data_IF_496018911303
#
_entry.id   IF_496018911303
#
_cell.length_a   1.000
_cell.length_b   1.000
_cell.length_c   1.000
_cell.angle_alpha   90.00
_cell.angle_beta   90.00
_cell.angle_gamma   90.00
#
_symmetry.space_group_name_H-M   'P 1'
#
loop_
_entity.id
_entity.type
_entity.pdbx_description
1 polymer ?
#
# COMPACT_ATOMS: atom_id res chain seq x y z
N UNK A 1 5.98 16.35 -23.35
CA UNK A 1 5.08 17.53 -23.15
C UNK A 1 5.15 17.85 -21.80
N UNK A 2 5.66 19.23 -22.00
CA UNK A 2 6.17 19.67 -20.82
C UNK A 2 4.53 20.22 -19.99
N UNK A 3 4.54 20.10 -18.55
CA UNK A 3 3.67 20.31 -18.40
C UNK A 3 3.70 21.92 -17.39
N UNK A 4 2.58 22.99 -17.74
CA UNK A 4 2.57 24.10 -17.47
C UNK A 4 1.59 24.30 -16.65
N UNK A 5 1.71 25.08 -15.48
CA UNK A 5 1.29 24.70 -14.02
C UNK A 5 -0.12 25.94 -14.88
N UNK A 6 0.19 26.85 -15.53
CA UNK A 6 -1.05 27.55 -16.30
C UNK A 6 -1.88 27.27 -16.66
N UNK A 7 -1.51 26.36 -17.30
CA UNK A 7 -2.87 25.73 -17.94
C UNK A 7 -3.59 24.78 -17.24
N UNK A 8 -3.34 24.28 -15.77
CA UNK A 8 -4.58 24.05 -15.15
C UNK A 8 -5.67 24.97 -15.07
N UNK A 9 -6.73 23.88 -15.21
CA UNK A 9 -7.84 24.82 -14.59
C UNK A 9 -8.02 25.48 -13.09
N UNK A 10 -8.46 26.86 -12.84
CA UNK A 10 -8.58 27.49 -11.42
C UNK A 10 -9.27 26.93 -10.76
N UNK A 11 -9.07 26.21 -9.81
CA UNK A 11 -10.19 25.72 -8.73
C UNK A 11 -11.08 26.60 -8.39
N UNK A 12 -12.16 26.15 -8.78
CA UNK A 12 -13.11 27.44 -8.01
C UNK A 12 -13.88 27.12 -6.73
N UNK A 13 -13.70 25.60 -6.43
CA UNK A 13 -14.40 24.97 -5.08
C UNK A 13 -13.51 24.67 -4.71
N UNK A 14 -12.93 24.66 -2.84
CA UNK A 14 -12.62 23.63 -2.35
C UNK A 14 -13.54 23.76 -0.94
N UNK A 15 -13.70 22.67 -0.45
CA UNK A 15 -14.54 22.43 0.87
C UNK A 15 -13.58 21.79 1.80
N UNK A 16 -13.18 22.10 2.98
CA UNK A 16 -12.41 21.45 4.00
C UNK A 16 -13.62 20.60 5.38
N UNK A 17 -13.86 19.41 5.29
CA UNK A 17 -14.14 18.72 6.21
C UNK A 17 -13.58 18.32 7.22
N UNK A 18 -14.36 18.34 8.43
CA UNK A 18 -13.40 17.27 9.14
C UNK A 18 -14.77 16.73 10.18
N UNK A 19 -14.56 15.42 10.04
CA UNK A 19 -15.60 14.29 10.15
C UNK A 19 -14.99 13.24 10.12
N UNK A 20 -15.78 12.03 10.95
CA UNK A 20 -15.32 10.25 10.92
C UNK A 20 -15.03 9.60 9.17
N UNK A 21 -13.69 9.24 8.68
CA UNK A 21 -13.89 8.82 7.41
C UNK A 21 -14.59 7.52 7.20
N UNK A 22 -15.83 7.30 8.05
CA UNK A 22 -17.17 6.11 8.12
C UNK A 22 -18.22 7.05 7.97
N UNK A 23 -18.07 8.42 8.13
CA UNK A 23 -19.16 9.42 8.23
C UNK A 23 -19.22 9.80 6.83
N UNK A 24 -18.20 9.60 5.74
CA UNK A 24 -17.99 10.31 4.22
C UNK A 24 -19.11 9.95 3.56
N UNK A 25 -19.62 11.05 2.96
CA UNK A 25 -21.43 11.19 2.27
C UNK A 25 -21.50 12.51 1.13
N UNK A 26 -20.13 12.63 0.53
CA UNK A 26 -19.79 13.52 -0.38
C UNK A 26 -19.68 12.48 -1.58
N UNK A 27 -20.78 12.84 -3.27
CA UNK A 27 -20.21 11.61 -3.77
C UNK A 27 -18.66 12.21 -4.43
N UNK A 28 -18.04 11.35 -4.65
CA UNK A 28 -16.61 11.44 -5.19
C UNK A 28 -16.17 10.49 -6.54
N UNK A 29 -15.89 10.84 -7.33
CA UNK A 29 -14.95 10.33 -8.80
C UNK A 29 -13.47 9.43 -8.54
N UNK A 30 -13.14 10.30 -7.49
CA UNK A 30 -11.54 9.88 -7.47
C UNK A 30 -11.12 10.28 -5.57
N UNK A 31 -11.26 9.33 -5.12
CA UNK A 31 -10.45 9.48 -3.54
C UNK A 31 -9.21 9.22 -3.40
N UNK A 32 -8.38 9.86 -3.04
CA UNK A 32 -7.11 9.58 -2.37
C UNK A 32 -7.04 9.59 -0.95
N UNK A 33 -6.68 8.36 -0.25
CA UNK A 33 -6.31 8.52 1.34
C UNK A 33 -4.59 7.77 1.50
N UNK A 34 -4.34 7.99 2.59
CA UNK A 34 -3.07 7.67 3.42
C UNK A 34 -3.63 7.26 4.71
N UNK A 35 -3.64 6.38 4.57
CA UNK A 35 -4.94 5.31 6.35
C UNK A 35 -3.74 4.91 6.96
N UNK A 36 -3.71 4.94 8.31
CA UNK A 36 -3.01 4.65 9.09
C UNK A 36 -1.91 3.50 9.12
N UNK A 37 -0.80 3.16 9.06
CA UNK A 37 0.15 1.90 8.58
C UNK A 37 0.19 1.12 10.12
N UNK A 38 -0.75 0.29 10.33
CA UNK A 38 -1.00 -0.22 11.75
C UNK A 38 -0.92 0.52 13.16
N UNK A 39 0.06 -0.30 13.29
CA UNK A 39 0.87 0.79 14.40
C UNK A 39 2.33 1.41 14.77
N UNK A 40 2.18 2.05 13.26
CA UNK A 40 3.61 2.13 13.36
C UNK A 40 3.67 3.56 13.19
N UNK A 41 2.76 4.37 13.32
CA UNK A 41 2.85 5.95 14.32
C UNK A 41 1.62 6.02 14.77
N UNK A 42 1.45 6.45 15.77
CA UNK A 42 0.65 7.17 16.70
C UNK A 42 -0.24 8.66 16.29
N UNK A 43 -0.12 8.81 15.02
CA UNK A 43 -0.46 10.23 14.68
C UNK A 43 -1.56 10.67 15.82
N UNK A 44 -2.58 10.32 16.21
CA UNK A 44 -3.45 11.03 17.60
C UNK A 44 -2.89 11.35 18.70
N UNK A 45 -1.48 10.75 18.72
CA UNK A 45 -0.71 11.03 20.21
C UNK A 45 0.01 12.42 19.51
N UNK A 46 0.76 12.39 18.29
CA UNK A 46 1.78 13.74 17.94
C UNK A 46 0.59 14.62 17.37
N UNK A 47 -0.44 14.80 17.04
CA UNK A 47 -1.26 15.60 16.57
C UNK A 47 -1.38 16.19 18.00
N UNK A 48 -1.70 16.03 19.46
CA UNK A 48 -2.17 16.27 20.38
C UNK A 48 -1.07 17.58 20.90
N UNK A 49 -0.51 17.42 20.05
CA UNK A 49 0.97 18.78 20.57
C UNK A 49 0.72 19.68 20.35
N UNK A 50 0.31 19.97 18.93
CA UNK A 50 0.29 20.47 17.78
C UNK A 50 -1.32 21.52 18.14
N UNK A 51 -2.31 20.51 18.20
CA UNK A 51 -3.75 20.94 18.64
C UNK A 51 -3.31 21.87 20.18
N UNK A 52 -2.25 21.22 21.52
CA UNK A 52 -1.93 22.09 22.54
C UNK A 52 -1.79 23.30 22.36
N UNK A 53 -0.42 23.75 21.08
CA UNK A 53 -0.09 24.94 20.60
C UNK A 53 -1.26 26.01 19.65
N UNK A 54 -2.17 25.35 19.05
CA UNK A 54 -2.73 26.42 18.12
C UNK A 54 -4.44 26.66 18.76
N UNK A 55 -4.56 25.37 19.79
CA UNK A 55 -5.96 25.81 20.56
C UNK A 55 -6.06 27.34 21.33
N UNK A 56 -4.70 28.01 21.87
CA UNK A 56 -4.52 28.82 22.83
C UNK A 56 -4.92 30.04 21.54
N UNK A 57 -4.40 30.19 20.69
CA UNK A 57 -4.87 31.73 19.69
C UNK A 57 -4.73 30.71 18.60
N UNK A 58 -5.87 30.37 17.79
CA UNK A 58 -5.59 30.17 16.60
C UNK A 58 -6.03 31.23 15.65
N UNK A 59 -5.17 31.24 14.35
CA UNK A 59 -5.41 32.21 13.48
C UNK A 59 -7.06 32.60 12.88
N UNK A 60 -7.56 33.12 11.89
CA UNK A 60 -8.78 33.06 11.50
C UNK A 60 -8.36 32.27 9.87
N UNK A 61 -8.99 31.44 9.46
CA UNK A 61 -10.43 31.61 9.90
C UNK A 61 -10.42 30.34 11.20
N UNK A 62 -9.87 29.55 11.20
CA UNK A 62 -9.33 28.22 12.43
C UNK A 62 -9.76 28.28 13.67
N UNK A 63 -9.95 29.63 14.45
CA UNK A 63 -10.39 30.47 15.52
C UNK A 63 -12.23 29.87 15.67
N UNK A 64 -12.91 29.68 14.97
CA UNK A 64 -14.59 29.24 14.75
C UNK A 64 -14.43 27.48 15.02
N UNK A 65 -12.83 26.96 14.89
CA UNK A 65 -12.71 25.16 14.81
C UNK A 65 -12.67 24.81 16.13
N UNK A 66 -13.31 23.62 15.86
CA UNK A 66 -13.11 22.82 17.34
C UNK A 66 -12.15 22.14 17.88
N UNK A 67 -10.61 22.66 18.53
CA UNK A 67 -9.67 22.38 18.99
C UNK A 67 -9.64 21.10 19.67
N UNK A 68 -10.32 19.85 20.18
CA UNK A 68 -10.08 18.82 20.69
C UNK A 68 -9.29 17.65 19.78
N UNK A 69 -8.64 16.88 20.38
CA UNK A 69 -7.92 15.90 19.56
C UNK A 69 -8.92 14.63 18.62
N UNK A 70 -10.21 14.45 19.26
CA UNK A 70 -11.03 13.92 18.64
C UNK A 70 -10.42 12.70 18.62
N UNK A 71 -9.77 12.08 19.78
CA UNK A 71 -8.96 10.80 19.75
C UNK A 71 -9.46 9.14 20.03
N UNK A 72 -10.53 9.68 20.14
CA UNK A 72 -11.56 8.47 20.26
C UNK A 72 -12.17 7.82 18.91
N UNK A 73 -12.45 8.96 17.63
CA UNK A 73 -12.78 8.63 16.16
C UNK A 73 -11.68 8.34 15.56
N UNK A 74 -10.28 8.44 16.08
CA UNK A 74 -9.06 8.01 15.33
C UNK A 74 -9.05 6.03 15.34
N UNK A 75 -8.80 5.97 13.97
CA UNK A 75 -8.63 4.83 13.56
C UNK A 75 -7.12 4.52 13.91
N UNK A 76 -6.96 3.52 14.97
CA UNK A 76 -5.80 2.96 15.66
C UNK A 76 -5.41 1.82 16.32
N UNK A 77 -4.37 1.49 16.30
CA UNK A 77 -4.10 0.38 16.79
C UNK A 77 -4.05 -0.98 15.53
N UNK A 78 -4.03 -2.37 15.79
CA UNK A 78 -4.03 -3.24 14.68
C UNK A 78 -4.60 -4.77 14.90
N UNK A 79 -5.71 -4.17 16.38
CA UNK A 79 -6.43 -5.61 16.65
C UNK A 79 -8.21 -5.50 15.46
N UNK A 80 -8.67 -6.44 16.40
CA UNK A 80 -10.22 -6.78 15.20
C UNK A 80 -10.70 -5.18 15.08
N UNK A 81 -10.95 -4.29 16.26
CA UNK A 81 -11.78 -3.04 16.18
C UNK A 81 -11.32 -2.36 14.98
N UNK A 82 -9.42 -1.80 15.05
CA UNK A 82 -9.18 -1.37 13.89
C UNK A 82 -9.45 -1.67 12.41
N UNK A 83 -9.17 -2.98 12.25
CA UNK A 83 -9.92 -4.39 11.12
C UNK A 83 -11.48 -3.91 10.52
N UNK A 84 -12.26 -2.95 11.91
CA UNK A 84 -13.43 -3.32 11.77
C UNK A 84 -13.54 -1.61 10.98
N UNK A 85 -12.78 -0.65 11.86
CA UNK A 85 -12.84 0.55 11.61
C UNK A 85 -12.98 0.79 10.21
N UNK A 86 -11.73 0.28 9.79
CA UNK A 86 -11.28 0.43 8.56
C UNK A 86 -11.75 0.13 7.16
N UNK A 87 -12.32 -1.19 7.31
CA UNK A 87 -13.49 -1.90 6.72
C UNK A 87 -14.54 -0.54 6.44
N UNK A 88 -14.96 -0.01 7.71
CA UNK A 88 -16.04 0.82 7.65
C UNK A 88 -16.09 2.12 6.62
N UNK A 89 -14.87 2.83 7.02
CA UNK A 89 -14.33 4.12 6.28
C UNK A 89 -14.51 3.82 5.11
N UNK A 90 -13.95 2.50 4.40
CA UNK A 90 -13.41 2.14 2.94
C UNK A 90 -15.06 1.81 2.42
N UNK A 91 -15.67 1.10 3.21
CA UNK A 91 -16.98 0.97 2.29
C UNK A 91 -18.17 1.94 2.58
N UNK A 92 -17.71 3.32 3.33
CA UNK A 92 -18.24 4.24 3.43
C UNK A 92 -17.87 5.36 2.10
N UNK A 93 -16.80 5.08 1.74
CA UNK A 93 -16.45 5.70 0.47
C UNK A 93 -16.47 5.18 -0.75
N UNK A 94 -16.51 3.71 -0.58
CA UNK A 94 -16.85 3.22 -1.77
C UNK A 94 -18.59 2.99 -2.42
N UNK A 95 -19.35 3.35 -1.28
CA UNK A 95 -20.93 3.75 -1.41
C UNK A 95 -20.87 5.05 -2.34
N UNK A 96 -20.03 6.08 -1.70
CA UNK A 96 -19.78 7.51 -2.52
C UNK A 96 -19.56 7.46 -3.99
N UNK A 97 -18.53 6.43 -4.33
CA UNK A 97 -17.79 6.45 -5.52
C UNK A 97 -19.07 5.52 -6.51
N UNK A 98 -19.00 6.05 -7.60
CA UNK A 98 -19.65 5.85 -8.96
C UNK A 98 -18.52 4.52 -9.17
N UNK A 99 -19.44 3.50 -10.15
CA UNK A 99 -19.25 2.40 -10.34
C UNK A 99 -17.80 2.89 -11.50
N UNK A 100 -17.35 3.80 -11.76
CA UNK A 100 -16.27 3.99 -12.76
C UNK A 100 -15.17 4.72 -11.64
N UNK A 101 -15.52 5.14 -10.72
CA UNK A 101 -14.72 5.88 -9.82
C UNK A 101 -13.29 4.78 -9.53
N UNK A 102 -12.24 5.95 -8.68
CA UNK A 102 -11.42 5.65 -8.64
C UNK A 102 -11.05 5.39 -6.82
N UNK A 103 -10.55 4.61 -6.29
CA UNK A 103 -9.69 5.22 -4.96
C UNK A 103 -8.54 5.30 -5.29
N UNK A 104 -7.44 5.95 -4.33
CA UNK A 104 -6.01 5.50 -4.59
C UNK A 104 -5.75 5.61 -2.96
N UNK A 105 -5.05 4.53 -2.78
CA UNK A 105 -4.15 4.11 -1.31
C UNK A 105 -2.69 4.60 -1.23
N UNK A 106 -2.64 4.93 -0.27
CA UNK A 106 -0.71 5.38 -0.34
C UNK A 106 -0.50 4.94 1.01
N UNK A 107 0.62 3.59 1.24
CA UNK A 107 0.86 2.58 1.89
C UNK A 107 2.41 2.53 1.57
N UNK A 108 2.78 1.83 2.77
CA UNK A 108 3.91 1.27 2.63
C UNK A 108 4.45 0.88 4.01
N UNK A 109 4.71 -0.54 4.05
CA UNK A 109 4.72 -1.62 5.39
C UNK A 109 5.51 -3.00 5.00
N UNK A 110 6.36 -2.98 5.65
CA UNK A 110 7.84 -4.45 5.50
C UNK A 110 7.19 -5.44 5.57
N UNK A 111 6.00 -5.69 6.67
CA UNK A 111 5.34 -7.10 7.13
C UNK A 111 4.31 -7.54 5.87
N UNK A 112 4.31 -8.55 5.71
CA UNK A 112 3.39 -9.32 4.45
C UNK A 112 1.93 -9.55 5.33
N UNK A 113 2.10 -9.79 6.27
CA UNK A 113 0.93 -9.84 6.91
C UNK A 113 -0.12 -8.70 7.23
N UNK A 114 0.53 -7.53 6.99
CA UNK A 114 -0.09 -5.98 7.42
C UNK A 114 -0.73 -6.10 6.00
N UNK A 115 0.20 -6.26 5.10
CA UNK A 115 -0.52 -5.87 3.40
C UNK A 115 -1.50 -7.16 3.24
N UNK A 116 -1.70 -8.31 3.73
CA UNK A 116 -2.41 -8.98 3.89
C UNK A 116 -3.75 -8.69 4.58
N UNK A 117 -3.71 -7.91 5.48
CA UNK A 117 -4.70 -7.32 6.35
C UNK A 117 -5.76 -6.18 5.57
N UNK A 118 -4.32 -5.03 5.26
CA UNK A 118 -4.92 -4.43 3.82
C UNK A 118 -5.51 -5.14 2.75
N UNK A 119 -5.00 -5.64 2.17
CA UNK A 119 -6.01 -6.57 0.95
C UNK A 119 -7.40 -7.27 1.59
N UNK A 120 -7.30 -7.68 2.64
CA UNK A 120 -8.57 -8.33 3.29
C UNK A 120 -9.51 -7.32 3.69
N UNK A 121 -9.21 -6.15 4.05
CA UNK A 121 -9.94 -4.99 4.62
C UNK A 121 -10.55 -4.05 3.05
N UNK A 122 -9.82 -3.75 2.11
CA UNK A 122 -10.13 -3.46 0.91
C UNK A 122 -11.02 -4.09 0.00
N UNK A 123 -10.86 -5.43 -0.21
CA UNK A 123 -11.87 -6.41 -0.41
C UNK A 123 -13.30 -6.51 0.65
N UNK A 124 -13.31 -6.39 1.62
CA UNK A 124 -14.51 -6.29 2.72
C UNK A 124 -14.99 -5.22 2.43
N UNK A 125 -14.64 -3.81 2.24
CA UNK A 125 -15.30 -3.07 1.40
C UNK A 125 -15.62 -2.95 0.09
N UNK A 126 -15.69 -4.02 -0.74
CA UNK A 126 -15.93 -3.84 -2.08
C UNK A 126 -15.33 -3.26 -3.13
N UNK A 127 -13.88 -3.35 -2.80
CA UNK A 127 -13.00 -2.81 -3.80
C UNK A 127 -12.34 -4.05 -4.25
N UNK A 128 -11.33 -3.87 -5.04
CA UNK A 128 -10.29 -4.66 -5.70
C UNK A 128 -8.89 -3.87 -6.44
N UNK A 129 -7.74 -3.83 -6.03
CA UNK A 129 -6.60 -3.21 -6.92
C UNK A 129 -6.43 -3.64 -8.21
N UNK A 130 -6.55 -2.65 -8.97
CA UNK A 130 -6.26 -2.39 -10.70
C UNK A 130 -4.88 -2.40 -10.97
N UNK A 131 -4.41 -1.67 -10.32
CA UNK A 131 -2.44 -1.27 -10.60
C UNK A 131 -1.95 -1.11 -9.54
N UNK A 132 -0.58 -0.66 -9.18
CA UNK A 132 -0.02 -0.09 -8.12
C UNK A 132 1.49 0.37 -8.55
N UNK A 133 1.77 1.85 -8.17
CA UNK A 133 3.48 2.44 -8.94
C UNK A 133 3.62 2.90 -7.44
N UNK A 134 4.92 2.23 -7.17
CA UNK A 134 5.94 2.73 -6.52
C UNK A 134 6.19 4.05 -6.94
N UNK A 135 6.63 4.70 -5.74
CA UNK A 135 6.73 6.35 -5.93
C UNK A 135 7.94 6.27 -5.07
N UNK A 136 9.18 6.50 -5.15
CA UNK A 136 10.36 7.30 -4.66
C UNK A 136 9.90 8.40 -3.31
N UNK A 137 9.49 8.37 -2.42
CA UNK A 137 8.66 9.52 -1.56
C UNK A 137 9.86 10.17 -0.86
N UNK A 138 11.29 9.18 -0.46
CA UNK A 138 11.91 9.93 0.79
C UNK A 138 13.45 9.96 -0.07
N UNK A 139 14.11 10.82 0.08
CA UNK A 139 15.55 11.24 0.09
C UNK A 139 16.73 10.31 1.32
N UNK A 140 17.88 9.42 0.63
CA UNK A 140 18.56 9.27 1.34
C UNK A 140 19.01 9.94 2.54
N UNK A 141 18.77 9.71 3.65
CA UNK A 141 18.79 10.44 4.60
C UNK A 141 20.47 9.32 5.78
N UNK A 142 21.26 10.05 5.80
CA UNK A 142 22.15 9.36 6.52
C UNK A 142 22.36 8.75 7.67
N UNK A 143 21.39 9.18 8.50
CA UNK A 143 20.82 9.08 9.34
C UNK A 143 20.08 7.92 9.59
N UNK A 144 19.60 6.64 8.31
CA UNK A 144 19.29 5.26 8.12
C UNK A 144 19.70 4.42 7.80
N UNK A 145 20.14 3.40 8.85
CA UNK A 145 20.68 2.12 8.53
C UNK A 145 19.65 0.87 8.73
N UNK A 146 20.17 0.27 7.55
CA UNK A 146 19.58 -0.82 7.07
C UNK A 146 18.76 -0.97 6.09
N UNK A 147 17.93 -2.45 6.06
CA UNK A 147 16.75 -2.65 4.80
C UNK A 147 15.66 -1.37 4.49
N UNK A 148 15.72 -0.33 4.31
CA UNK A 148 15.02 0.63 4.36
C UNK A 148 14.12 1.10 3.77
N UNK A 149 12.48 1.09 3.45
CA UNK A 149 12.10 1.10 2.20
C UNK A 149 11.85 2.70 1.83
N UNK A 150 12.59 2.98 0.52
CA UNK A 150 12.46 4.31 0.29
C UNK A 150 11.24 4.80 -0.12
N UNK A 151 10.35 3.64 -0.83
CA UNK A 151 9.21 4.71 -1.41
C UNK A 151 7.85 4.13 -0.86
N UNK A 152 6.79 4.67 -1.60
CA UNK A 152 5.72 4.80 -1.01
C UNK A 152 4.32 3.76 -2.80
N UNK A 153 3.93 2.74 -1.73
CA UNK A 153 3.07 2.16 -2.68
C UNK A 153 2.08 2.42 -3.08
N UNK A 154 1.21 3.38 -3.86
CA UNK A 154 0.08 3.68 -4.40
C UNK A 154 -0.97 2.51 -4.89
N UNK A 155 -1.72 2.61 -4.50
CA UNK A 155 -2.71 1.03 -5.04
C UNK A 155 -3.92 2.19 -6.00
N UNK A 156 -4.24 1.13 -6.57
CA UNK A 156 -5.22 2.18 -7.54
C UNK A 156 -6.06 1.40 -7.29
N UNK A 157 -7.94 1.46 -6.65
CA UNK A 157 -8.41 0.74 -6.60
C UNK A 157 -9.69 1.12 -7.50
N UNK A 158 -10.72 0.02 -7.84
CA UNK A 158 -12.20 -0.19 -8.23
C UNK A 158 -13.06 -0.66 -7.41
N UNK A 159 -14.33 -0.51 -7.54
CA UNK A 159 -15.45 -1.04 -7.15
C UNK A 159 -14.78 -2.67 -7.84
N UNK A 160 -15.18 -3.85 -7.03
CA UNK A 160 -15.57 -5.40 -7.39
C UNK A 160 -16.99 -5.69 -7.82
N UNK A 161 -17.17 -5.10 -9.03
CA UNK A 161 -18.29 -5.95 -9.89
C UNK A 161 -18.78 -7.02 -10.20
N UNK A 162 -17.36 -7.86 -10.00
CA UNK A 162 -17.50 -8.89 -10.30
C UNK A 162 -17.57 -10.18 -9.22
N UNK A 163 -18.15 -11.39 -9.85
CA UNK A 163 -18.47 -12.41 -8.80
C UNK A 163 -17.23 -13.81 -9.24
N UNK A 164 -16.34 -13.46 -9.91
CA UNK A 164 -15.17 -14.77 -10.38
C UNK A 164 -14.85 -15.67 -8.97
N UNK A 165 -14.39 -16.60 -9.36
CA UNK A 165 -14.03 -17.65 -8.28
C UNK A 165 -12.55 -18.36 -8.94
N UNK A 166 -11.37 -18.66 -8.29
CA UNK A 166 -10.54 -19.06 -8.67
C UNK A 166 -9.60 -20.40 -7.81
N UNK A 167 -9.21 -21.08 -8.20
CA UNK A 167 -8.20 -21.99 -7.66
C UNK A 167 -6.72 -21.48 -6.89
N UNK A 168 -6.64 -21.35 -5.62
CA UNK A 168 -5.36 -21.48 -5.29
C UNK A 168 -4.30 -22.02 -6.09
N UNK A 169 -4.19 -22.78 -6.76
CA UNK A 169 -3.19 -23.11 -7.98
C UNK A 169 -3.22 -22.41 -9.07
N UNK A 170 -4.05 -21.33 -9.77
CA UNK A 170 -4.85 -20.78 -10.57
C UNK A 170 -4.09 -19.11 -10.12
N UNK A 171 -4.42 -18.99 -9.17
CA UNK A 171 -3.69 -17.50 -8.02
C UNK A 171 -2.13 -17.46 -8.22
N UNK A 172 -1.73 -18.65 -7.76
CA UNK A 172 -0.21 -18.50 -7.54
C UNK A 172 0.40 -18.65 -9.02
N UNK A 173 -0.49 -18.85 -9.86
CA UNK A 173 0.30 -19.20 -11.37
C UNK A 173 0.03 -17.23 -11.71
N UNK A 174 -1.20 -16.70 -11.67
CA UNK A 174 -0.81 -15.56 -11.84
C UNK A 174 0.03 -14.68 -11.10
N UNK A 175 -0.19 -14.89 -9.91
CA UNK A 175 0.93 -13.82 -8.67
C UNK A 175 2.03 -14.20 -9.60
N UNK A 176 2.72 -15.07 -10.16
CA UNK A 176 3.55 -14.95 -10.35
C UNK A 176 4.00 -14.27 -11.88
N UNK A 177 2.80 -14.33 -12.62
CA UNK A 177 2.91 -13.42 -13.78
C UNK A 177 2.97 -11.88 -13.66
N UNK A 178 2.61 -11.94 -12.49
CA UNK A 178 1.88 -10.64 -12.42
C UNK A 178 3.31 -9.59 -11.43
N UNK A 179 4.14 -10.60 -10.57
CA UNK A 179 4.81 -9.80 -10.17
C UNK A 179 6.35 -10.11 -10.97
N UNK A 180 6.50 -10.85 -11.52
CA UNK A 180 7.34 -11.10 -13.61
C UNK A 180 7.06 -9.94 -13.93
N UNK A 181 5.91 -8.97 -14.28
CA UNK A 181 5.53 -8.07 -15.10
C UNK A 181 5.70 -6.39 -14.30
N UNK A 182 5.42 -6.93 -12.61
CA UNK A 182 6.25 -6.12 -12.29
C UNK A 182 7.51 -5.19 -11.91
N UNK A 183 8.05 -6.65 -11.51
CA UNK A 183 9.81 -6.60 -11.55
C UNK A 183 10.01 -6.02 -12.98
N UNK A 184 9.85 -7.05 -13.91
CA UNK A 184 10.32 -5.82 -15.03
C UNK A 184 10.25 -4.46 -15.31
N UNK A 185 8.84 -3.88 -15.04
CA UNK A 185 8.59 -2.66 -15.18
C UNK A 185 9.18 -1.89 -14.59
N UNK A 186 9.26 -2.06 -13.44
CA UNK A 186 10.47 -1.39 -12.20
C UNK A 186 12.12 -1.45 -12.42
N UNK A 187 12.70 -2.53 -13.21
CA UNK A 187 13.92 -2.82 -13.91
C UNK A 187 14.07 -1.62 -15.09
N UNK A 188 13.03 -1.64 -15.82
CA UNK A 188 12.95 -0.79 -17.13
C UNK A 188 13.21 0.51 -16.39
N UNK A 189 11.73 0.75 -15.72
CA UNK A 189 12.32 2.64 -15.18
C UNK A 189 13.82 2.74 -14.62
N UNK A 190 14.46 2.01 -13.83
CA UNK A 190 15.78 2.00 -13.10
C UNK A 190 16.80 2.27 -14.18
N UNK A 191 16.82 1.19 -14.96
CA UNK A 191 17.62 1.18 -16.12
C UNK A 191 17.44 2.71 -16.82
N UNK A 192 16.16 3.17 -17.44
CA UNK A 192 15.86 4.72 -17.99
C UNK A 192 16.14 5.59 -16.70
N UNK A 193 16.54 5.89 -15.93
CA UNK A 193 16.62 6.77 -14.59
C UNK A 193 18.21 6.66 -14.36
N UNK A 194 18.72 5.55 -14.80
CA UNK A 194 19.99 5.30 -14.49
C UNK A 194 20.90 6.26 -15.90
N UNK A 195 20.25 5.50 -17.40
CA UNK A 195 20.92 6.35 -18.75
C UNK A 195 20.75 7.98 -18.53
N UNK A 196 19.54 8.50 -17.60
CA UNK A 196 19.59 10.09 -17.61
C UNK A 196 20.81 10.63 -16.61
N UNK A 197 20.77 9.95 -15.23
CA UNK A 197 20.82 10.77 -14.04
C UNK A 197 22.73 10.15 -13.62
N UNK A 198 23.20 9.31 -14.49
CA UNK A 198 23.75 8.40 -13.63
C UNK A 198 24.40 8.11 -12.38
N UNK A 199 22.82 8.20 -11.95
CA UNK A 199 22.85 8.07 -10.73
C UNK A 199 22.54 6.43 -9.97
N UNK A 200 22.49 6.00 -8.95
CA UNK A 200 22.52 4.76 -8.34
C UNK A 200 20.77 4.11 -8.24
N UNK A 201 21.09 2.91 -7.98
CA UNK A 201 19.55 2.49 -8.27
C UNK A 201 18.08 3.53 -7.67
N UNK A 202 17.27 3.64 -8.45
CA UNK A 202 15.99 4.26 -8.01
C UNK A 202 14.97 3.44 -6.71
N UNK A 203 14.87 1.87 -6.98
CA UNK A 203 14.70 0.73 -6.28
C UNK A 203 15.28 0.28 -5.69
N UNK A 204 15.28 0.04 -4.58
CA UNK A 204 15.75 -0.93 -3.49
C UNK A 204 15.23 -2.32 -3.32
N UNK A 205 15.73 -3.06 -2.86
CA UNK A 205 15.45 -4.97 -2.22
C UNK A 205 13.85 -4.92 -1.79
N UNK A 206 13.75 -3.96 -0.96
CA UNK A 206 12.63 -3.36 -0.05
C UNK A 206 11.34 -2.92 -1.17
N UNK A 207 11.66 -2.36 -1.90
CA UNK A 207 10.67 -1.86 -2.86
C UNK A 207 10.34 -2.20 -4.17
N UNK A 208 10.97 -3.61 -4.70
CA UNK A 208 10.68 -5.05 -5.43
C UNK A 208 10.14 -5.67 -4.62
N UNK A 209 10.01 -6.20 -3.19
CA UNK A 209 9.35 -6.51 -2.34
C UNK A 209 7.77 -6.31 -2.11
N UNK A 210 7.96 -4.34 -2.28
CA UNK A 210 6.50 -4.44 -1.71
C UNK A 210 5.59 -4.25 -3.30
N UNK A 211 6.65 -3.81 -4.25
CA UNK A 211 5.40 -4.41 -5.79
C UNK A 211 5.15 -5.50 -5.63
N UNK A 212 5.44 -6.66 -5.11
CA UNK A 212 5.40 -7.90 -5.04
C UNK A 212 4.16 -8.01 -4.51
N UNK A 213 4.15 -7.38 -3.50
CA UNK A 213 2.63 -7.44 -2.25
C UNK A 213 1.70 -7.26 -3.13
N UNK A 214 2.11 -5.91 -3.73
CA UNK A 214 1.04 -5.17 -4.46
C UNK A 214 0.36 -5.69 -5.65
N UNK A 215 0.98 -6.92 -6.40
CA UNK A 215 0.75 -7.32 -7.53
C UNK A 215 0.03 -8.92 -6.83
N UNK A 216 0.44 -9.34 -6.01
CA UNK A 216 -0.14 -9.68 -5.20
C UNK A 216 -1.90 -9.88 -5.09
N UNK A 217 -1.71 -8.36 -4.06
CA UNK A 217 -3.08 -8.02 -4.22
C UNK A 217 -3.92 -7.69 -5.28
N UNK A 218 -3.37 -6.94 -6.55
CA UNK A 218 -4.01 -7.14 -7.42
C UNK A 218 -4.52 -7.92 -8.54
N UNK A 219 -3.55 -9.40 -8.24
CA UNK A 219 -4.31 -10.40 -8.65
C UNK A 219 -5.73 -11.07 -7.47
N UNK A 220 -5.07 -10.97 -6.49
CA UNK A 220 -6.32 -11.82 -5.09
C UNK A 220 -7.50 -11.14 -5.13
N UNK A 221 -7.40 -9.56 -5.12
CA UNK A 221 -8.81 -8.54 -5.42
C UNK A 221 -9.55 -8.93 -6.25
N UNK A 222 -9.55 -9.68 -7.09
CA UNK A 222 -10.34 -9.49 -8.47
C UNK A 222 -11.07 -10.93 -8.30
N UNK A 223 -10.85 -11.54 -7.29
CA UNK A 223 -11.69 -12.69 -7.02
C UNK A 223 -12.83 -12.46 -6.09
N UNK A 224 -14.07 -12.91 -6.07
CA UNK A 224 -14.98 -13.23 -5.13
C UNK A 224 -14.42 -14.34 -3.91
N UNK A 225 -14.25 -15.35 -4.67
CA UNK A 225 -13.42 -16.13 -3.90
C UNK A 225 -12.26 -17.13 -4.23
N UNK A 226 -11.47 -17.86 -3.62
CA UNK A 226 -10.54 -18.42 -3.84
C UNK A 226 -10.08 -19.87 -2.77
N UNK A 227 -10.39 -21.01 -3.47
CA UNK A 227 -10.97 -22.15 -2.94
C UNK A 227 -12.32 -22.33 -2.42
N UNK A 228 -13.20 -21.81 -2.64
CA UNK A 228 -14.88 -21.55 -2.24
C UNK A 228 -14.61 -20.77 -0.88
N UNK A 229 -13.28 -19.47 -0.53
CA UNK A 229 -13.37 -19.24 0.41
C UNK A 229 -12.95 -17.49 0.46
N UNK A 230 -13.96 -16.57 0.73
CA UNK A 230 -13.84 -15.40 0.61
C UNK A 230 -12.76 -14.94 1.49
N UNK A 231 -12.25 -13.46 1.00
CA UNK A 231 -10.59 -12.81 1.21
C UNK A 231 -10.77 -12.42 2.84
N UNK A 232 -12.09 -12.06 3.07
CA UNK A 232 -12.20 -11.73 4.14
C UNK A 232 -12.54 -12.75 5.65
N UNK A 233 -12.87 -13.68 5.14
CA UNK A 233 -13.15 -15.14 6.13
C UNK A 233 -12.17 -14.72 7.57
N UNK A 234 -11.30 -14.48 7.63
CA UNK A 234 -10.13 -14.60 8.74
C UNK A 234 -9.80 -13.23 9.01
N UNK A 235 -10.64 -12.08 8.50
CA UNK A 235 -10.40 -10.99 8.87
C UNK A 235 -10.55 -10.15 10.53
N UNK A 236 -11.55 -10.82 10.78
CA UNK A 236 -11.89 -10.42 12.38
C UNK A 236 -11.63 -11.93 13.38
N UNK A 237 -10.67 -12.66 12.92
CA UNK A 237 -10.39 -13.65 13.83
C UNK A 237 -8.95 -13.39 14.45
N UNK A 238 -8.99 -14.02 15.43
CA UNK A 238 -7.66 -13.54 16.64
C UNK A 238 -6.77 -14.85 15.66
N UNK A 239 -5.76 -14.93 15.66
CA UNK A 239 -4.59 -15.77 14.78
C UNK A 239 -4.10 -16.45 16.60
N UNK A 240 -4.04 -17.84 16.41
CA UNK A 240 -3.16 -18.73 17.00
C UNK A 240 -1.50 -18.17 16.56
N UNK A 241 -0.51 -18.88 17.72
CA UNK A 241 0.66 -18.81 17.74
C UNK A 241 0.85 -19.54 16.45
N UNK A 242 1.48 -19.27 15.13
CA UNK A 242 2.10 -19.60 14.06
C UNK A 242 0.56 -20.34 13.56
N UNK A 243 -0.47 -19.75 13.35
CA UNK A 243 -1.35 -19.52 12.18
C UNK A 243 -1.29 -18.42 11.48
N UNK A 244 -1.59 -18.33 10.31
CA UNK A 244 -1.43 -18.09 9.13
C UNK A 244 -2.95 -18.19 8.16
N UNK A 245 -3.32 -16.72 7.75
CA UNK A 245 -4.48 -16.53 6.33
C UNK A 245 -3.82 -16.93 5.35
N UNK A 246 -4.77 -17.71 4.49
CA UNK A 246 -4.70 -17.46 3.08
C UNK A 246 -4.17 -16.61 2.56
N UNK A 247 -4.47 -15.58 2.36
CA UNK A 247 -4.16 -14.64 1.90
C UNK A 247 -2.62 -13.87 2.30
N UNK A 248 -2.15 -13.79 3.90
CA UNK A 248 -1.01 -13.86 3.69
C UNK A 248 -0.22 -14.72 3.09
N UNK A 249 -0.72 -16.15 3.29
CA UNK A 249 0.72 -17.34 2.50
C UNK A 249 1.01 -16.66 1.05
N UNK A 250 -0.13 -16.26 0.31
CA UNK A 250 -0.70 -15.87 -1.31
C UNK A 250 0.69 -14.61 -1.08
N UNK A 251 0.64 -13.50 -0.65
CA UNK A 251 1.09 -11.82 -0.20
C UNK A 251 2.72 -12.96 0.14
N UNK A 252 2.74 -13.74 0.50
CA UNK A 252 4.95 -14.25 1.00
C UNK A 252 4.96 -15.19 0.07
N UNK A 253 4.25 -15.48 -0.81
CA UNK A 253 4.35 -16.31 -2.15
C UNK A 253 4.87 -15.10 -3.05
N UNK A 254 4.41 -14.18 -2.95
CA UNK A 254 4.63 -13.21 -4.16
C UNK A 254 6.14 -12.51 -3.50
N UNK A 255 6.37 -12.44 -2.61
CA UNK A 255 7.96 -12.00 -2.13
C UNK A 255 9.22 -13.10 -2.36
N UNK A 256 8.61 -14.46 -2.52
CA UNK A 256 9.33 -15.50 -2.52
C UNK A 256 9.77 -15.52 -4.12
N UNK A 257 8.83 -15.01 -4.48
CA UNK A 257 8.94 -15.27 -6.32
C UNK A 257 9.60 -14.35 -6.48
N UNK A 258 9.42 -13.23 -6.27
CA UNK A 258 10.16 -11.56 -6.38
C UNK A 258 11.68 -11.86 -5.81
N UNK A 259 12.09 -12.51 -5.15
CA UNK A 259 13.46 -12.53 -4.11
C UNK A 259 13.92 -13.68 -5.44
N UNK A 260 13.11 -14.79 -5.70
CA UNK A 260 14.18 -15.73 -6.93
C UNK A 260 14.09 -14.90 -7.94
N UNK A 261 13.49 -14.21 -8.07
CA UNK A 261 13.84 -13.17 -9.90
C UNK A 261 14.80 -12.39 -10.03
N UNK A 262 15.26 -11.93 -8.10
CA UNK A 262 16.60 -11.22 -8.18
C UNK A 262 17.55 -12.00 -7.87
N UNK A 263 17.68 -13.12 -7.92
CA UNK A 263 18.88 -14.02 -8.34
C UNK A 263 19.39 -14.58 -8.84
N UNK A 264 20.96 -13.81 -9.76
CA UNK A 264 21.13 -13.83 -10.98
C UNK A 264 21.41 -14.97 -11.81
N UNK A 265 21.70 -15.49 -12.93
CA UNK A 265 21.57 -17.11 -13.45
C UNK A 265 22.40 -17.56 -13.26
N UNK A 266 22.26 -18.78 -13.47
CA UNK A 266 23.45 -19.75 -12.32
C UNK A 266 23.76 -19.34 -10.80
N UNK A 267 23.53 -18.62 -10.18
CA UNK A 267 23.63 -18.62 -9.04
C UNK A 267 23.10 -18.92 -8.00
N UNK A 268 24.20 -19.74 -6.72
CA UNK A 268 22.40 -20.62 -5.73
C UNK A 268 22.03 -19.65 -4.94
N UNK A 269 20.37 -19.93 -5.21
CA UNK A 269 19.64 -19.60 -4.47
C UNK A 269 19.39 -19.17 -2.91
N UNK A 270 20.21 -20.39 -2.12
CA UNK A 270 20.56 -20.72 -0.88
C UNK A 270 21.78 -19.70 -0.62
N UNK A 271 22.57 -19.47 -1.30
CA UNK A 271 23.57 -18.84 -0.79
C UNK A 271 23.15 -17.16 -0.95
N UNK A 272 22.50 -17.05 -1.51
CA UNK A 272 21.68 -15.41 -2.48
C UNK A 272 21.17 -14.96 -1.14
N UNK A 273 20.14 -16.26 -0.36
CA UNK A 273 19.29 -15.65 0.76
C UNK A 273 20.17 -15.03 2.08
N UNK A 274 21.62 -15.62 2.04
CA UNK A 274 22.51 -15.63 3.09
C UNK A 274 23.50 -14.20 2.78
N UNK A 275 23.48 -13.36 2.03
CA UNK A 275 24.11 -11.95 1.61
C UNK A 275 23.47 -11.01 2.00
N UNK A 276 24.38 -10.28 2.48
CA UNK A 276 23.82 -8.83 2.70
C UNK A 276 23.89 -8.14 1.30
N UNK A 277 23.29 -6.83 1.85
CA UNK A 277 22.67 -6.10 0.27
C UNK A 277 23.99 -5.48 -0.27
N UNK A 278 25.21 -5.53 0.21
CA UNK A 278 26.31 -5.10 -0.05
C UNK A 278 26.88 -6.35 -0.92
N UNK A 279 26.62 -7.15 -0.59
CA UNK A 279 27.25 -8.86 -1.65
C UNK A 279 26.03 -8.81 -2.45
N UNK A 280 25.19 -8.91 -2.56
CA UNK A 280 24.14 -9.07 -3.44
C UNK A 280 23.91 -8.26 -4.67
N UNK A 281 24.59 -6.82 -4.63
CA UNK A 281 24.83 -6.16 -5.01
C UNK A 281 26.02 -6.28 -5.82
N UNK A 282 27.40 -6.51 -5.35
CA UNK A 282 29.05 -7.21 -5.93
C UNK A 282 28.36 -8.57 -6.90
N UNK A 283 27.75 -9.19 -6.63
CA UNK A 283 27.22 -10.71 -7.28
C UNK A 283 26.87 -9.87 -8.46
N UNK A 284 25.81 -9.47 -8.39
CA UNK A 284 25.09 -8.78 -9.55
C UNK A 284 25.52 -8.18 -10.58
N UNK A 285 26.64 -6.89 -10.29
CA UNK A 285 27.87 -6.58 -11.28
C UNK A 285 28.53 -7.42 -11.33
N UNK A 286 28.89 -8.69 -11.66
CA UNK A 286 29.51 -9.67 -11.66
C UNK A 286 29.02 -10.39 -13.02
N UNK A 287 27.63 -10.49 -12.54
CA UNK A 287 26.84 -11.53 -13.84
C UNK A 287 26.30 -10.07 -15.16
N UNK A 288 27.14 -8.97 -14.86
CA UNK A 288 26.79 -7.60 -15.81
C UNK A 288 28.28 -7.93 -17.18
#
# INVERSE_FOLDING_TARGET
MEFSWADLPRIIHATILSHPADAVNEDSHVIVTDPPYADAINYHEITEFFIAWLRKNPPPPFDQWTWDSRRDLAIKGRDEQFRRDMVAAYAAMTRQMPDNGLQVVMFTHQDAGVWADLGAILWAAGLRVTAAWNVVTETESALKEGNYVQGTVNLVLRKRLGAANARRMEIEAEIEEAGRAQLARLNALDDAWHERSNAETLYTDGDLTLAAYAAALQVVTAYATIDRQPLDRDLYRKLGKGETTMLRDLVEYAAQVANALLVPEGFPREMWRDLGAAERFYVRMLDM
#
